data_IF_084199194687
#
_entry.id   IF_084199194687
#
_cell.length_a   1.000
_cell.length_b   1.000
_cell.length_c   1.000
_cell.angle_alpha   90.00
_cell.angle_beta   90.00
_cell.angle_gamma   90.00
#
_symmetry.space_group_name_H-M   'P 1'
#
loop_
_entity.id
_entity.type
_entity.pdbx_description
1 polymer ?
#
# COMPACT_ATOMS: atom_id res chain seq x y z
N UNK A 1 -3.49 -16.70 -44.53
CA UNK A 1 -2.03 -16.57 -44.10
C UNK A 1 -2.77 -16.52 -42.69
N UNK A 2 -1.85 -17.55 -41.51
CA UNK A 2 -2.05 -17.97 -40.15
C UNK A 2 -1.61 -16.74 -39.15
N UNK A 3 -1.92 -15.99 -38.37
CA UNK A 3 -0.93 -15.09 -37.71
C UNK A 3 -0.73 -16.19 -36.62
N UNK A 4 0.87 -15.90 -36.33
CA UNK A 4 1.16 -16.98 -35.42
C UNK A 4 1.63 -15.83 -33.77
N UNK A 5 0.44 -16.00 -33.06
CA UNK A 5 0.17 -15.73 -31.65
C UNK A 5 1.50 -15.80 -30.89
N UNK A 6 2.47 -14.72 -30.97
CA UNK A 6 3.81 -15.14 -30.20
C UNK A 6 3.16 -14.98 -28.48
N UNK A 7 3.25 -15.80 -27.68
CA UNK A 7 2.73 -15.43 -26.01
C UNK A 7 4.38 -15.46 -25.90
N UNK A 8 4.44 -13.98 -25.53
CA UNK A 8 5.66 -13.40 -24.56
C UNK A 8 5.48 -14.01 -23.25
N UNK A 9 6.61 -14.64 -22.73
CA UNK A 9 6.43 -15.00 -21.42
C UNK A 9 7.13 -14.44 -21.01
N UNK A 10 6.81 -13.08 -20.34
CA UNK A 10 7.95 -12.69 -19.49
C UNK A 10 8.38 -13.56 -17.78
N UNK A 11 9.52 -13.77 -17.81
CA UNK A 11 10.06 -14.86 -16.56
C UNK A 11 10.49 -13.62 -15.90
N UNK A 12 9.33 -12.54 -14.90
CA UNK A 12 9.59 -11.89 -14.01
C UNK A 12 10.66 -12.74 -12.93
N UNK A 13 12.07 -12.26 -13.29
CA UNK A 13 12.83 -12.89 -11.67
C UNK A 13 12.70 -12.34 -10.66
N UNK A 14 11.78 -12.07 -10.08
CA UNK A 14 11.41 -11.45 -8.95
C UNK A 14 12.29 -11.94 -7.73
N UNK A 15 13.51 -11.36 -7.04
CA UNK A 15 14.28 -11.52 -6.15
C UNK A 15 13.46 -10.94 -4.98
N UNK A 16 12.90 -11.38 -4.22
CA UNK A 16 12.13 -11.74 -3.00
C UNK A 16 12.97 -11.77 -1.86
N UNK A 17 13.63 -10.81 -1.40
CA UNK A 17 14.43 -10.39 0.22
C UNK A 17 13.61 -9.90 1.14
N UNK A 18 11.95 -10.85 0.97
CA UNK A 18 10.92 -10.02 2.22
C UNK A 18 11.10 -11.32 3.28
N UNK A 19 10.51 -11.06 4.68
CA UNK A 19 10.73 -12.01 5.43
C UNK A 19 8.77 -12.59 5.16
N UNK A 20 9.05 -13.57 5.05
CA UNK A 20 7.84 -14.59 4.14
C UNK A 20 6.71 -14.17 4.96
N UNK A 21 5.77 -13.61 4.08
CA UNK A 21 4.32 -13.04 5.21
C UNK A 21 3.17 -12.70 3.78
N UNK A 22 2.19 -12.88 3.93
CA UNK A 22 1.11 -12.39 2.83
C UNK A 22 0.25 -11.29 3.91
N UNK A 23 0.25 -10.32 3.02
CA UNK A 23 -0.13 -8.71 3.43
C UNK A 23 -1.63 -8.96 2.73
N UNK A 24 -2.85 -9.45 3.46
CA UNK A 24 -4.03 -9.28 2.94
C UNK A 24 -5.15 -8.24 3.13
N UNK A 25 -5.84 -8.14 2.62
CA UNK A 25 -6.74 -6.37 2.53
C UNK A 25 -7.77 -7.34 3.65
N UNK A 26 -7.61 -6.44 4.81
CA UNK A 26 -8.74 -6.72 6.14
C UNK A 26 -9.96 -5.88 5.86
N UNK A 27 -9.47 -4.71 5.07
CA UNK A 27 -11.45 -4.08 5.21
C UNK A 27 -11.86 -3.41 3.85
N UNK A 28 -13.15 -3.94 3.50
CA UNK A 28 -13.41 -3.60 1.80
C UNK A 28 -13.22 -2.42 1.32
N UNK A 29 -13.04 -1.37 2.23
CA UNK A 29 -12.97 -0.02 1.74
C UNK A 29 -11.18 0.67 1.98
N UNK A 30 -10.38 0.27 2.40
CA UNK A 30 -8.98 0.24 3.10
C UNK A 30 -8.51 0.26 1.29
N UNK A 31 -6.94 0.52 1.46
CA UNK A 31 -6.01 0.25 0.50
C UNK A 31 -4.69 0.25 0.53
N UNK A 32 -3.87 -0.17 -0.54
CA UNK A 32 -2.37 -0.02 0.36
C UNK A 32 -1.66 0.81 -0.26
N UNK A 33 -0.50 1.52 0.52
CA UNK A 33 0.34 2.17 -0.44
C UNK A 33 1.57 1.80 -0.25
N UNK A 34 2.79 2.16 -0.86
CA UNK A 34 4.14 1.42 -0.06
C UNK A 34 4.87 3.16 -0.35
N UNK A 35 5.86 3.24 0.51
CA UNK A 35 6.64 4.65 0.81
C UNK A 35 7.74 4.30 1.67
N UNK A 36 8.69 5.07 1.19
CA UNK A 36 10.15 4.86 2.13
C UNK A 36 10.13 5.41 3.50
N UNK A 37 10.47 4.93 4.70
CA UNK A 37 9.96 5.45 5.96
C UNK A 37 11.14 6.76 6.19
N UNK A 38 12.33 7.50 5.38
CA UNK A 38 11.86 8.54 5.65
C UNK A 38 11.51 10.09 4.34
N UNK A 39 10.50 9.58 4.01
CA UNK A 39 9.31 10.45 2.91
C UNK A 39 8.32 11.24 3.93
N UNK A 40 8.05 12.44 3.46
CA UNK A 40 7.19 13.15 4.04
C UNK A 40 5.70 11.93 4.72
N UNK A 41 5.48 10.99 3.45
CA UNK A 41 4.38 10.44 3.52
C UNK A 41 4.64 9.19 4.64
N UNK A 42 5.52 9.27 4.95
CA UNK A 42 6.03 8.65 6.96
C UNK A 42 5.55 9.49 7.94
N UNK A 43 5.89 10.68 7.40
CA UNK A 43 6.07 11.54 8.53
C UNK A 43 4.47 11.81 8.55
N UNK A 44 3.48 11.98 7.80
CA UNK A 44 2.12 11.99 7.78
C UNK A 44 1.18 10.27 8.19
N UNK A 45 2.01 9.42 7.92
CA UNK A 45 0.93 7.93 8.25
C UNK A 45 1.72 7.58 9.47
N UNK A 46 2.92 8.23 9.89
CA UNK A 46 2.86 6.88 10.95
C UNK A 46 2.79 7.81 12.26
N UNK A 47 2.39 9.14 12.17
CA UNK A 47 1.42 10.17 13.20
C UNK A 47 0.78 9.58 14.31
N UNK A 48 0.70 9.85 15.34
CA UNK A 48 -0.56 9.65 16.13
C UNK A 48 -1.72 9.88 15.82
N UNK A 49 -1.43 11.06 14.62
CA UNK A 49 -2.89 11.10 14.29
C UNK A 49 -2.50 11.57 12.36
N UNK A 50 -2.54 9.83 11.94
CA UNK A 50 -2.37 9.41 10.44
C UNK A 50 -3.37 10.21 9.07
N UNK A 51 -2.77 10.77 8.53
CA UNK A 51 -3.27 11.96 7.62
C UNK A 51 -2.67 11.55 6.15
N UNK A 52 -3.37 11.72 4.98
CA UNK A 52 -3.04 11.62 3.93
C UNK A 52 -3.39 12.86 3.05
N UNK A 53 -2.19 13.64 2.47
CA UNK A 53 -2.54 14.85 1.90
C UNK A 53 -3.17 14.18 0.04
N UNK A 54 -4.19 14.72 -0.01
CA UNK A 54 -4.90 14.37 -1.64
C UNK A 54 -5.21 15.52 -2.14
N UNK A 55 -4.67 15.73 -3.23
CA UNK A 55 -5.20 17.25 -3.89
C UNK A 55 -5.22 18.70 -3.30
N UNK A 56 -4.37 18.49 -2.22
CA UNK A 56 -3.91 19.66 -1.48
C UNK A 56 -4.62 19.75 -0.43
N UNK A 57 -5.82 18.64 -0.08
CA UNK A 57 -6.70 18.71 1.11
C UNK A 57 -6.17 17.39 1.99
N UNK A 58 -6.10 17.56 3.09
CA UNK A 58 -5.54 16.24 4.10
C UNK A 58 -6.85 16.13 4.36
N UNK A 59 -6.71 14.64 4.25
CA UNK A 59 -7.37 13.59 4.43
C UNK A 59 -7.34 12.55 5.41
N UNK A 60 -7.91 11.86 6.86
CA UNK A 60 -7.87 11.76 8.15
C UNK A 60 -7.62 9.87 7.75
N UNK A 61 -6.76 9.43 8.11
CA UNK A 61 -6.95 7.92 7.83
C UNK A 61 -6.18 7.36 9.31
N UNK A 62 -6.71 5.97 8.66
CA UNK A 62 -6.55 4.93 10.28
C UNK A 62 -5.60 3.45 9.36
N UNK A 63 -4.58 3.71 9.91
CA UNK A 63 -3.71 2.42 9.51
C UNK A 63 -4.08 1.09 10.31
N UNK A 64 -4.08 0.19 9.31
CA UNK A 64 -4.71 -1.25 9.87
C UNK A 64 -3.37 -2.18 9.76
N UNK A 65 -2.71 -2.00 8.91
CA UNK A 65 -1.43 -2.96 8.92
C UNK A 65 -0.27 -2.45 8.53
N UNK A 66 0.74 -2.68 8.52
CA UNK A 66 2.10 -2.61 8.12
C UNK A 66 3.12 -3.42 7.92
N UNK A 67 4.03 -3.77 6.48
CA UNK A 67 4.96 -4.45 6.30
C UNK A 67 6.29 -3.85 5.88
N UNK A 68 7.19 -3.94 5.95
CA UNK A 68 8.07 -3.80 5.93
C UNK A 68 9.02 -4.82 4.94
N UNK A 69 9.06 -3.84 3.58
CA UNK A 69 9.49 -4.89 2.44
C UNK A 69 10.76 -4.38 1.29
N UNK A 70 11.80 -3.95 2.26
CA UNK A 70 13.06 -3.92 1.87
C UNK A 70 13.36 -3.12 2.49
N UNK A 71 14.50 -2.39 1.96
CA UNK A 71 15.70 -1.18 3.09
C UNK A 71 15.03 -0.30 2.88
N UNK A 72 14.57 0.13 4.32
CA UNK A 72 13.79 1.48 4.84
C UNK A 72 12.36 1.46 3.93
N UNK A 73 11.75 0.57 3.34
CA UNK A 73 10.59 0.44 2.50
C UNK A 73 9.54 -0.12 3.61
N UNK A 74 8.28 0.34 3.53
CA UNK A 74 6.90 -0.43 4.03
C UNK A 74 5.47 0.05 3.25
N UNK A 75 4.98 -1.45 3.06
CA UNK A 75 3.81 -1.32 2.65
C UNK A 75 2.53 -1.08 3.49
N UNK A 76 1.52 -0.07 3.05
CA UNK A 76 1.07 0.00 4.33
C UNK A 76 -0.56 -0.14 3.88
N UNK A 77 -1.64 -0.78 4.87
CA UNK A 77 -3.17 -0.69 4.57
C UNK A 77 -3.22 0.36 5.19
N UNK A 78 -4.04 0.75 4.48
CA UNK A 78 -4.70 2.29 4.92
C UNK A 78 -6.72 2.40 5.05
N UNK A 79 -7.10 2.82 5.61
CA UNK A 79 -8.08 3.17 5.11
C UNK A 79 -8.60 4.67 6.05
N UNK A 80 -9.34 5.26 4.90
CA UNK A 80 -10.22 6.69 5.05
C UNK A 80 -10.85 7.00 6.76
N UNK A 81 -10.68 8.00 7.41
CA UNK A 81 -11.61 7.82 8.73
C UNK A 81 -13.21 7.68 8.23
N UNK A 82 -13.54 8.43 7.59
CA UNK A 82 -14.80 8.71 7.37
C UNK A 82 -15.50 7.19 6.55
N UNK A 83 -14.71 6.79 5.79
CA UNK A 83 -15.22 5.20 5.37
C UNK A 83 -15.88 3.91 6.47
N UNK A 84 -14.81 3.85 7.37
CA UNK A 84 -15.44 3.50 8.87
C UNK A 84 -16.41 3.73 9.58
N UNK A 85 -16.79 4.95 9.36
CA UNK A 85 -18.09 5.73 10.35
C UNK A 85 -19.13 5.49 9.73
N UNK A 86 -19.15 5.11 8.40
CA UNK A 86 -20.00 4.63 7.67
C UNK A 86 -20.52 3.31 7.78
N UNK A 87 -19.66 2.54 8.40
CA UNK A 87 -19.83 0.88 8.47
C UNK A 87 -20.47 0.93 9.93
N UNK A 88 -20.92 1.44 11.05
CA UNK A 88 -21.84 2.12 11.70
C UNK A 88 -23.04 2.27 12.08
#
# INVERSE_FOLDING_TARGET
MLDTVVNSRSNTNIKLNSVSGTLFKTHDKSFFIRFHLKSKRAEQILDPSPCMTISYKSIDCVVLQIMICGDMEVLVELVRQSDIEEAE
#
